data_IF_007227683144
#
_entry.id   IF_007227683144
#
_cell.length_a   1.000
_cell.length_b   1.000
_cell.length_c   1.000
_cell.angle_alpha   90.00
_cell.angle_beta   90.00
_cell.angle_gamma   90.00
#
_symmetry.space_group_name_H-M   'P 1'
#
loop_
_entity.id
_entity.type
_entity.pdbx_description
1 polymer ?
#
# COMPACT_ATOMS: atom_id res chain seq x y z
N UNK A 1 -6.91 48.34 18.21
CA UNK A 1 -6.36 47.66 16.56
C UNK A 1 -6.32 46.04 17.18
N UNK A 2 -7.21 45.41 16.12
CA UNK A 2 -7.35 44.02 16.40
C UNK A 2 -7.80 43.69 14.85
N UNK A 3 -6.23 43.42 14.15
CA UNK A 3 -6.61 42.91 12.93
C UNK A 3 -5.19 42.07 11.57
N UNK A 4 -5.12 41.26 13.06
CA UNK A 4 -4.15 40.19 12.10
C UNK A 4 -4.31 38.74 12.56
N UNK A 5 -5.30 38.45 13.24
CA UNK A 5 -5.71 37.07 13.56
C UNK A 5 -6.88 35.96 12.49
N UNK A 6 -7.03 37.24 11.67
CA UNK A 6 -8.42 36.11 11.10
C UNK A 6 -8.07 35.51 9.29
N UNK A 7 -6.47 36.52 8.67
CA UNK A 7 -6.11 36.16 7.59
C UNK A 7 -4.76 34.67 7.63
N UNK A 8 -4.43 34.59 8.88
CA UNK A 8 -3.96 33.09 8.99
C UNK A 8 -4.52 31.95 9.24
N UNK A 9 -6.12 32.01 10.04
CA UNK A 9 -6.61 31.61 10.23
C UNK A 9 -7.70 30.70 8.84
N UNK A 10 -7.85 31.78 7.97
CA UNK A 10 -8.13 31.25 6.84
C UNK A 10 -7.70 30.64 5.48
N UNK A 11 -6.03 31.07 5.76
CA UNK A 11 -5.31 30.45 5.20
C UNK A 11 -5.17 28.87 5.56
N UNK A 12 -5.12 28.59 6.39
CA UNK A 12 -4.82 27.33 7.51
C UNK A 12 -6.33 26.62 7.02
N UNK A 13 -7.19 26.54 7.27
CA UNK A 13 -8.80 26.44 6.62
C UNK A 13 -8.64 26.39 4.97
N UNK A 14 -8.15 26.95 4.23
CA UNK A 14 -8.03 26.95 2.98
C UNK A 14 -6.75 25.51 2.32
N UNK A 15 -6.01 25.74 3.34
CA UNK A 15 -5.12 24.52 3.28
C UNK A 15 -5.36 23.28 3.52
N UNK A 16 -6.84 23.27 4.96
CA UNK A 16 -7.28 22.12 4.78
C UNK A 16 -8.50 21.82 4.79
N UNK A 17 -8.74 22.31 3.43
CA UNK A 17 -10.05 22.31 2.95
C UNK A 17 -10.17 22.39 1.00
N UNK A 18 -8.53 21.97 0.77
CA UNK A 18 -7.66 21.16 -0.32
C UNK A 18 -7.18 19.74 0.39
N UNK A 19 -7.87 19.41 1.08
CA UNK A 19 -7.43 18.07 1.90
C UNK A 19 -8.46 16.66 1.20
N UNK A 20 -9.20 17.11 0.51
CA UNK A 20 -9.94 16.04 -0.45
C UNK A 20 -8.65 15.82 -1.54
N UNK A 21 -7.39 14.80 -1.27
CA UNK A 21 -7.00 14.03 -2.02
C UNK A 21 -7.09 13.38 -3.25
N UNK A 22 -8.87 12.62 -2.48
CA UNK A 22 -9.69 11.69 -3.43
C UNK A 22 -10.70 12.15 -3.85
N UNK A 23 -11.33 12.57 -5.04
CA UNK A 23 -12.47 12.85 -5.27
C UNK A 23 -13.57 12.12 -4.35
N UNK A 24 -14.78 12.74 -4.45
CA UNK A 24 -15.37 12.43 -3.46
C UNK A 24 -16.16 11.11 -4.26
N UNK A 25 -16.96 10.38 -3.66
CA UNK A 25 -18.18 9.16 -4.71
C UNK A 25 -19.16 9.99 -5.48
N UNK A 26 -19.40 9.57 -6.63
CA UNK A 26 -20.23 10.48 -7.33
C UNK A 26 -20.04 11.72 -7.88
N UNK A 27 -18.75 12.30 -7.84
CA UNK A 27 -18.39 13.32 -8.47
C UNK A 27 -17.87 13.22 -9.39
N UNK A 28 -17.77 14.06 -10.46
CA UNK A 28 -17.39 13.91 -11.95
C UNK A 28 -15.82 14.66 -12.05
N UNK A 29 -14.87 13.91 -12.88
CA UNK A 29 -13.67 13.72 -13.35
C UNK A 29 -13.22 13.41 -13.89
N UNK A 30 -11.85 13.90 -15.14
CA UNK A 30 -11.25 13.25 -15.90
C UNK A 30 -10.14 12.71 -15.57
N UNK A 31 -9.40 11.36 -16.43
CA UNK A 31 -8.85 10.81 -16.16
C UNK A 31 -7.45 10.54 -17.68
N UNK A 32 -6.74 10.47 -17.91
CA UNK A 32 -5.74 9.90 -18.67
C UNK A 32 -6.01 7.85 -18.45
N UNK A 33 -6.22 7.67 -19.48
CA UNK A 33 -6.67 5.88 -19.48
C UNK A 33 -5.23 5.66 -19.52
N UNK A 34 -4.07 4.78 -18.41
CA UNK A 34 -3.25 3.93 -18.83
C UNK A 34 -2.98 2.70 -19.00
N UNK A 35 -4.40 2.41 -19.24
CA UNK A 35 -4.26 0.94 -19.55
C UNK A 35 -6.10 0.16 -20.13
N UNK A 36 -6.33 -0.67 -20.74
CA UNK A 36 -6.96 -1.13 -20.96
C UNK A 36 -6.71 -2.82 -20.76
N UNK A 37 -7.31 -3.37 -19.74
CA UNK A 37 -6.99 -4.77 -19.38
C UNK A 37 -7.74 -5.40 -20.02
N UNK A 38 -7.01 -6.66 -20.55
CA UNK A 38 -7.96 -7.98 -21.25
C UNK A 38 -7.92 -9.09 -20.78
N UNK A 39 -7.67 -8.79 -19.29
CA UNK A 39 -8.14 -10.01 -18.06
C UNK A 39 -7.51 -9.45 -16.78
N UNK A 40 -8.38 -10.42 -15.86
CA UNK A 40 -7.83 -9.68 -14.60
C UNK A 40 -6.93 -10.22 -13.94
N UNK A 41 -6.27 -10.66 -14.15
CA UNK A 41 -4.81 -11.30 -13.81
C UNK A 41 -3.70 -9.78 -14.23
N UNK A 42 -4.36 -8.96 -14.71
CA UNK A 42 -3.22 -7.64 -14.82
C UNK A 42 -3.73 -6.76 -13.79
N UNK A 43 -5.06 -6.84 -12.64
CA UNK A 43 -5.48 -6.26 -11.57
C UNK A 43 -4.20 -6.33 -10.74
N UNK A 44 -3.96 -7.51 -10.37
CA UNK A 44 -3.18 -7.69 -9.38
C UNK A 44 -1.78 -7.29 -8.57
N UNK A 45 -1.52 -6.38 -9.90
CA UNK A 45 -0.20 -5.26 -9.59
C UNK A 45 -0.55 -4.00 -8.98
N UNK A 46 -1.92 -3.71 -8.61
CA UNK A 46 -3.09 -2.81 -7.55
C UNK A 46 -3.00 -2.82 -6.07
N UNK A 47 -1.87 -3.24 -5.69
CA UNK A 47 -2.29 -3.91 -4.00
C UNK A 47 -3.12 -4.84 -3.98
N UNK A 48 -2.04 -6.38 -3.58
CA UNK A 48 -2.85 -7.08 -2.93
C UNK A 48 -1.93 -7.83 -1.71
N UNK A 49 -2.82 -7.17 -0.44
CA UNK A 49 -2.20 -8.27 0.46
C UNK A 49 -2.66 -9.67 0.08
N UNK A 50 -1.87 -10.86 0.25
CA UNK A 50 -2.12 -11.89 -0.02
C UNK A 50 -3.28 -12.53 1.13
N UNK A 51 -4.32 -13.00 0.07
CA UNK A 51 -5.92 -13.51 0.69
C UNK A 51 -5.69 -14.23 1.59
N UNK A 52 -4.81 -15.05 2.05
CA UNK A 52 -4.47 -15.93 3.26
C UNK A 52 -4.44 -15.12 4.50
N UNK A 53 -4.14 -13.68 4.57
CA UNK A 53 -4.01 -13.15 5.85
C UNK A 53 -5.52 -12.72 6.82
N UNK A 54 -6.15 -12.90 6.03
CA UNK A 54 -7.63 -12.53 6.17
C UNK A 54 -8.15 -13.69 7.29
N UNK A 55 -7.38 -14.89 7.23
CA UNK A 55 -7.65 -16.03 8.21
C UNK A 55 -6.80 -15.09 9.70
N UNK A 56 -6.31 -13.91 9.70
CA UNK A 56 -5.61 -13.70 10.87
C UNK A 56 -6.40 -11.74 11.54
N UNK A 57 -7.16 -11.67 10.47
CA UNK A 57 -8.30 -10.22 10.96
C UNK A 57 -8.01 -10.20 12.84
N UNK A 58 -8.56 -11.41 13.69
CA UNK A 58 -8.19 -11.25 14.77
C UNK A 58 -7.31 -10.37 15.29
N UNK A 59 -5.91 -11.28 14.99
CA UNK A 59 -4.67 -11.35 15.35
C UNK A 59 -4.04 -9.51 14.96
N UNK A 60 -4.51 -9.58 13.68
CA UNK A 60 -3.73 -8.04 13.18
C UNK A 60 -4.63 -7.16 14.35
N UNK A 61 -5.92 -7.26 14.17
CA UNK A 61 -6.87 -6.07 15.01
C UNK A 61 -6.29 -5.89 16.52
N UNK A 62 -5.88 -7.01 17.28
CA UNK A 62 -4.68 -7.14 18.41
C UNK A 62 -3.35 -6.18 18.15
N UNK A 63 -3.00 -6.58 17.14
CA UNK A 63 -2.21 -5.66 16.92
C UNK A 63 -0.47 -6.70 17.05
N UNK A 64 -1.26 -8.14 17.13
CA UNK A 64 -0.05 -9.35 17.32
C UNK A 64 0.52 -9.96 16.34
N UNK A 65 0.34 -9.83 14.84
CA UNK A 65 0.84 -9.90 13.54
C UNK A 65 1.69 -8.70 13.23
N UNK A 66 3.21 -8.93 13.57
CA UNK A 66 4.34 -8.15 13.53
C UNK A 66 5.66 -8.61 12.47
N UNK A 67 5.55 -7.52 11.48
CA UNK A 67 6.51 -7.54 10.92
C UNK A 67 8.43 -7.93 11.69
N UNK A 68 9.00 -8.54 11.50
CA UNK A 68 9.95 -9.04 12.06
C UNK A 68 11.37 -9.13 10.99
N UNK A 69 12.66 -8.54 11.67
CA UNK A 69 14.10 -9.14 10.18
C UNK A 69 15.03 -8.94 11.51
N UNK A 70 15.96 -9.69 10.68
CA UNK A 70 17.31 -9.30 11.10
C UNK A 70 18.24 -9.47 9.61
N UNK A 71 19.80 -8.89 9.77
CA UNK A 71 20.52 -8.65 8.31
C UNK A 71 21.47 -10.06 8.73
N UNK A 72 21.90 -10.42 7.17
CA UNK A 72 22.43 -11.65 6.92
C UNK A 72 24.09 -11.03 6.53
N UNK A 73 25.33 -10.98 7.04
CA UNK A 73 26.45 -10.84 5.80
C UNK A 73 26.12 -11.19 4.75
N UNK A 74 26.34 -10.45 3.80
CA UNK A 74 26.33 -10.98 2.09
C UNK A 74 27.70 -9.74 1.31
N UNK A 75 28.49 -10.30 1.17
CA UNK A 75 29.71 -9.64 0.23
C UNK A 75 29.44 -9.33 -1.01
N UNK A 76 28.36 -9.82 -1.63
CA UNK A 76 27.77 -9.85 -2.56
C UNK A 76 26.46 -8.15 -2.98
N UNK A 77 26.31 -8.24 -1.82
CA UNK A 77 24.98 -7.20 -1.66
C UNK A 77 25.78 -5.84 -1.58
N UNK A 78 25.39 -4.69 -2.18
CA UNK A 78 25.12 -3.26 -2.06
C UNK A 78 25.64 -2.73 -1.09
N UNK A 79 24.41 -2.74 0.02
CA UNK A 79 25.08 -2.68 1.68
C UNK A 79 25.84 -3.64 2.32
N UNK A 80 26.61 -4.71 1.93
CA UNK A 80 27.19 -5.78 2.29
C UNK A 80 26.68 -6.94 3.39
N UNK A 81 25.13 -6.37 3.39
CA UNK A 81 24.00 -7.28 4.10
C UNK A 81 23.03 -7.49 3.14
N UNK A 82 22.06 -9.18 3.06
CA UNK A 82 21.02 -8.93 2.88
C UNK A 82 19.99 -9.19 3.77
N UNK A 83 18.70 -8.76 3.74
CA UNK A 83 17.60 -8.64 4.75
C UNK A 83 16.89 -9.75 4.64
N UNK A 84 16.76 -10.96 5.68
CA UNK A 84 15.91 -11.46 6.42
C UNK A 84 14.66 -10.98 6.77
N UNK A 85 13.08 -11.05 6.34
CA UNK A 85 11.98 -10.72 6.89
C UNK A 85 11.22 -11.59 6.72
N UNK A 86 10.24 -11.26 7.99
CA UNK A 86 8.87 -12.21 7.90
C UNK A 86 7.85 -11.51 8.57
N UNK A 87 6.43 -12.43 8.39
CA UNK A 87 5.81 -12.16 9.39
C UNK A 87 5.74 -12.64 10.69
N UNK A 88 5.20 -12.60 11.68
CA UNK A 88 5.39 -13.53 13.12
C UNK A 88 4.34 -12.83 13.80
N UNK A 89 3.82 -13.71 14.53
CA UNK A 89 2.52 -13.84 15.28
C UNK A 89 2.48 -13.83 16.47
N UNK A 90 2.47 -12.90 17.23
CA UNK A 90 3.08 -13.09 18.74
C UNK A 90 2.12 -13.71 19.85
N UNK A 91 2.55 -14.22 20.86
CA UNK A 91 1.39 -15.13 21.83
C UNK A 91 0.11 -14.21 21.72
N UNK A 92 -0.66 -14.75 22.15
CA UNK A 92 -1.48 -13.48 23.07
C UNK A 92 -1.86 -13.11 24.30
N UNK A 93 -0.40 -13.20 24.72
CA UNK A 93 0.18 -12.42 25.87
C UNK A 93 1.60 -11.89 25.87
N UNK A 94 1.57 -10.16 25.58
CA UNK A 94 2.77 -9.58 25.49
C UNK A 94 2.44 -8.83 24.46
N UNK A 95 3.08 -7.70 24.53
CA UNK A 95 2.74 -6.53 23.57
C UNK A 95 4.35 -6.47 23.42
N UNK A 96 4.85 -6.48 22.09
CA UNK A 96 6.20 -6.36 21.59
C UNK A 96 5.91 -4.78 20.71
N UNK A 97 7.24 -3.78 21.23
CA UNK A 97 7.31 -1.92 20.75
C UNK A 97 8.06 -2.73 19.31
N UNK A 98 8.24 -1.42 18.86
CA UNK A 98 9.45 -1.65 17.98
C UNK A 98 10.66 -1.50 17.96
N UNK A 99 11.55 -1.94 17.57
CA UNK A 99 12.30 -2.45 17.51
C UNK A 99 12.96 -3.27 19.00
N UNK A 100 12.23 -3.71 19.42
CA UNK A 100 12.16 -4.74 20.66
C UNK A 100 13.06 -6.68 19.94
N UNK A 101 13.57 -7.02 20.68
CA UNK A 101 14.25 -8.51 20.45
C UNK A 101 13.32 -9.41 20.73
N UNK A 102 12.95 -9.90 19.84
CA UNK A 102 12.22 -11.73 19.53
C UNK A 102 13.09 -12.28 19.58
N UNK A 103 12.83 -13.48 20.64
CA UNK A 103 13.60 -14.84 20.25
C UNK A 103 12.33 -15.19 19.25
N UNK A 104 12.72 -16.19 18.26
CA UNK A 104 11.71 -16.98 17.60
C UNK A 104 12.53 -18.33 17.56
N UNK A 105 11.83 -19.23 17.76
CA UNK A 105 12.19 -20.86 17.21
C UNK A 105 10.43 -21.30 16.70
N UNK A 106 11.15 -22.83 16.03
CA UNK A 106 10.35 -23.12 15.07
C UNK A 106 8.91 -23.83 15.72
N UNK A 107 7.83 -23.31 14.86
CA UNK A 107 6.28 -23.93 15.79
C UNK A 107 6.36 -25.35 15.95
N UNK A 108 6.05 -26.06 17.29
CA UNK A 108 6.25 -27.36 17.23
C UNK A 108 5.26 -27.91 16.83
N UNK A 109 4.21 -27.55 16.17
CA UNK A 109 2.87 -28.17 15.44
C UNK A 109 3.38 -28.28 13.77
N UNK A 110 3.36 -29.06 13.15
CA UNK A 110 3.88 -29.34 11.92
C UNK A 110 2.35 -28.71 10.99
N UNK A 111 1.05 -28.70 11.30
CA UNK A 111 0.22 -28.34 10.57
C UNK A 111 0.38 -26.87 10.12
N UNK A 112 0.89 -26.45 11.45
CA UNK A 112 1.53 -24.52 11.51
C UNK A 112 2.73 -24.41 10.60
N UNK A 113 3.38 -25.48 10.78
CA UNK A 113 5.27 -25.15 9.85
C UNK A 113 4.86 -24.88 8.70
N UNK A 114 3.91 -25.05 7.87
CA UNK A 114 3.98 -25.37 6.56
C UNK A 114 2.80 -23.37 6.14
N UNK A 115 2.80 -22.79 6.86
CA UNK A 115 2.18 -21.61 6.74
C UNK A 115 3.17 -20.43 7.59
N UNK A 116 2.49 -19.31 6.98
CA UNK A 116 3.20 -18.04 7.89
C UNK A 116 3.44 -18.22 9.61
N UNK A 117 3.19 -19.27 9.94
CA UNK A 117 3.53 -19.59 11.45
C UNK A 117 4.67 -20.85 11.37
N UNK A 118 5.08 -20.31 10.85
CA UNK A 118 6.20 -21.47 11.20
C UNK A 118 7.57 -21.31 12.36
N UNK A 119 6.99 -19.93 12.72
CA UNK A 119 7.92 -19.85 14.26
C UNK A 119 6.69 -18.96 15.40
N UNK A 120 7.17 -19.44 16.49
CA UNK A 120 6.58 -19.03 17.62
C UNK A 120 7.69 -18.16 18.23
N UNK A 121 7.08 -17.08 18.63
CA UNK A 121 7.64 -15.99 19.25
C UNK A 121 7.77 -16.57 21.12
N UNK A 122 9.01 -16.70 22.01
CA UNK A 122 9.14 -17.09 23.16
C UNK A 122 9.73 -15.32 23.52
N UNK A 123 8.86 -14.74 24.09
CA UNK A 123 8.89 -13.30 25.00
C UNK A 123 9.64 -13.51 26.18
N UNK A 124 10.53 -14.43 26.36
CA UNK A 124 11.18 -14.70 27.77
C UNK A 124 11.91 -13.41 27.93
N UNK A 125 12.10 -12.92 28.90
CA UNK A 125 13.01 -11.26 29.55
C UNK A 125 14.45 -11.25 28.69
N UNK A 126 13.98 -10.41 27.66
CA UNK A 126 15.70 -10.44 26.76
C UNK A 126 16.77 -9.67 27.35
N UNK A 127 17.42 -10.38 28.90
CA UNK A 127 18.95 -9.78 29.23
C UNK A 127 19.69 -10.75 28.25
N UNK A 128 19.58 -11.53 27.59
CA UNK A 128 20.37 -12.07 26.68
C UNK A 128 20.68 -10.96 25.10
N UNK A 129 21.03 -10.04 25.38
CA UNK A 129 22.14 -9.42 23.91
C UNK A 129 22.24 -9.86 22.94
N UNK A 130 21.39 -8.80 22.00
CA UNK A 130 21.94 -9.88 20.56
C UNK A 130 23.10 -8.86 20.34
N UNK A 131 23.50 -9.64 19.05
CA UNK A 131 24.99 -10.09 18.37
C UNK A 131 24.48 -8.47 17.54
N UNK A 132 25.11 -7.01 17.26
CA UNK A 132 24.59 -6.35 16.36
C UNK A 132 25.82 -6.23 15.43
N UNK A 133 25.23 -5.97 14.36
CA UNK A 133 26.63 -5.59 12.72
C UNK A 133 26.48 -3.95 12.73
N UNK A 134 27.61 -3.40 12.64
CA UNK A 134 27.59 -1.79 11.99
C UNK A 134 27.52 -2.24 10.57
N UNK A 135 26.55 -1.39 9.93
CA UNK A 135 26.73 -1.29 8.69
C UNK A 135 26.98 0.11 8.20
N UNK A 136 27.66 0.05 7.19
CA UNK A 136 28.02 1.37 6.42
C UNK A 136 27.39 1.92 5.12
N UNK A 137 26.43 2.77 5.22
CA UNK A 137 25.94 3.33 3.72
C UNK A 137 26.57 4.08 3.42
N UNK A 138 26.44 4.71 1.79
CA UNK A 138 27.07 5.69 1.12
C UNK A 138 26.44 6.95 1.95
N UNK A 139 27.85 7.70 2.32
CA UNK A 139 27.75 9.01 3.29
C UNK A 139 27.51 8.96 4.21
N UNK A 140 28.41 7.85 4.94
CA UNK A 140 29.22 7.80 6.40
C UNK A 140 28.64 7.24 7.49
N UNK A 141 26.98 7.36 7.55
CA UNK A 141 26.35 7.12 8.38
C UNK A 141 26.38 5.35 8.62
N UNK A 142 26.58 4.96 9.99
CA UNK A 142 26.52 3.83 10.77
C UNK A 142 25.13 3.45 11.24
N UNK A 143 24.87 2.38 11.16
CA UNK A 143 23.77 1.85 10.92
C UNK A 143 23.91 0.59 12.29
N UNK A 144 23.20 0.35 13.71
CA UNK A 144 23.18 -0.52 13.92
C UNK A 144 22.20 -1.91 14.06
N UNK A 145 22.23 -2.95 13.30
CA UNK A 145 21.39 -3.88 12.79
C UNK A 145 21.62 -5.17 13.32
N UNK A 146 20.68 -6.02 13.29
CA UNK A 146 20.66 -7.20 14.23
C UNK A 146 20.89 -8.04 13.35
N UNK A 147 22.31 -9.17 13.61
CA UNK A 147 22.27 -10.14 13.32
C UNK A 147 21.76 -11.20 12.94
N UNK A 148 21.74 -11.84 12.00
CA UNK A 148 20.56 -13.30 12.20
C UNK A 148 21.78 -14.34 12.35
N UNK A 149 21.53 -14.90 13.47
CA UNK A 149 22.14 -16.08 14.23
C UNK A 149 21.15 -17.08 14.30
N UNK A 150 21.34 -18.12 13.04
CA UNK A 150 20.75 -19.53 12.98
C UNK A 150 20.90 -20.53 13.61
N UNK A 151 19.54 -21.21 14.55
CA UNK A 151 20.12 -22.27 15.05
C UNK A 151 20.34 -23.47 14.25
N UNK A 152 20.40 -24.45 14.31
CA UNK A 152 21.02 -25.92 13.90
C UNK A 152 19.38 -25.77 12.97
N UNK A 153 18.40 -25.91 13.11
CA UNK A 153 17.34 -25.63 12.82
C UNK A 153 16.94 -24.98 11.87
N UNK A 154 17.97 -23.86 11.14
CA UNK A 154 18.01 -22.79 10.00
C UNK A 154 17.08 -22.15 10.17
N UNK A 155 17.18 -21.50 11.68
CA UNK A 155 15.99 -20.22 12.59
C UNK A 155 16.69 -19.26 12.79
N UNK A 156 16.83 -17.72 12.43
CA UNK A 156 17.34 -16.67 13.76
C UNK A 156 17.04 -17.00 14.86
N UNK A 157 17.88 -17.25 15.72
CA UNK A 157 17.37 -17.35 17.25
C UNK A 157 17.03 -16.28 17.74
N UNK A 158 17.56 -14.78 17.39
CA UNK A 158 16.54 -13.54 17.71
C UNK A 158 16.23 -12.91 16.09
N UNK A 159 15.39 -12.00 16.72
CA UNK A 159 14.60 -10.91 15.31
C UNK A 159 14.59 -9.23 15.87
N UNK A 160 14.53 -8.94 15.24
CA UNK A 160 13.64 -7.41 15.61
C UNK A 160 12.42 -7.05 14.93
N UNK A 161 11.81 -6.84 16.08
CA UNK A 161 10.45 -6.50 15.95
C UNK A 161 10.15 -5.05 15.24
N UNK A 162 9.83 -5.20 13.61
CA UNK A 162 9.08 -3.99 13.03
C UNK A 162 7.74 -3.60 13.87
N UNK A 163 7.02 -2.94 12.82
CA UNK A 163 5.44 -2.21 12.83
C UNK A 163 4.34 -3.19 12.61
N UNK A 164 3.64 -3.43 13.74
CA UNK A 164 2.23 -4.26 13.93
C UNK A 164 1.75 -4.17 12.10
N UNK A 165 1.32 -5.35 11.84
CA UNK A 165 0.69 -4.94 10.75
C UNK A 165 -0.87 -4.13 11.18
N UNK A 166 -0.99 -2.90 9.97
CA UNK A 166 -2.26 -2.13 10.77
C UNK A 166 -3.74 -2.93 9.97
N UNK A 167 -4.83 -2.62 11.00
CA UNK A 167 -5.96 -3.39 10.58
C UNK A 167 -6.43 -2.75 9.07
N UNK A 168 -6.19 -1.28 8.87
CA UNK A 168 -6.35 -0.75 7.95
C UNK A 168 -6.12 -1.04 6.44
N UNK A 169 -4.72 -1.59 6.76
CA UNK A 169 -4.30 -2.53 5.36
C UNK A 169 -5.25 -3.62 5.31
N UNK A 170 -5.28 -4.38 5.83
CA UNK A 170 -6.46 -5.48 5.46
C UNK A 170 -7.43 -5.19 5.40
N UNK A 171 -8.32 -4.13 5.99
CA UNK A 171 -9.28 -3.32 5.38
C UNK A 171 -9.37 -2.60 3.98
N UNK A 172 -8.47 -2.33 3.76
CA UNK A 172 -8.40 -2.07 2.39
C UNK A 172 -7.38 -2.98 1.05
N UNK A 173 -7.38 -3.71 1.27
CA UNK A 173 -6.91 -5.40 0.98
C UNK A 173 -8.36 -6.01 0.45
N UNK A 174 -9.37 -6.03 1.27
CA UNK A 174 -10.24 -6.15 0.59
C UNK A 174 -11.23 -5.60 0.22
N UNK A 175 -11.05 -4.39 0.37
CA UNK A 175 -11.87 -3.59 -0.62
C UNK A 175 -11.38 -3.81 -2.03
N UNK A 176 -10.36 -3.55 -2.33
CA UNK A 176 -9.86 -3.71 -3.23
C UNK A 176 -9.98 -5.15 -4.53
N UNK A 177 -9.61 -6.29 -3.95
CA UNK A 177 -10.42 -7.70 -4.05
C UNK A 177 -11.74 -7.31 -4.22
N UNK A 178 -12.41 -6.72 -3.92
CA UNK A 178 -14.27 -6.91 -3.94
C UNK A 178 -14.60 -5.85 -4.95
N UNK A 179 -13.54 -4.36 -5.04
CA UNK A 179 -13.84 -3.12 -6.33
C UNK A 179 -12.73 -4.87 -7.84
N UNK A 180 -12.08 -5.12 -8.15
CA UNK A 180 -11.90 -5.95 -8.57
C UNK A 180 -12.80 -7.03 -9.08
N UNK A 181 -13.46 -7.72 -8.01
CA UNK A 181 -14.72 -8.62 -8.59
C UNK A 181 -16.06 -7.82 -8.94
N UNK A 182 -16.21 -6.47 -9.13
CA UNK A 182 -17.49 -5.66 -9.64
C UNK A 182 -17.09 -6.21 -10.98
N UNK A 183 -15.88 -6.59 -12.07
CA UNK A 183 -15.95 -7.04 -13.42
C UNK A 183 -16.05 -8.14 -13.66
N UNK A 184 -16.58 -8.33 -14.69
CA UNK A 184 -16.90 -9.87 -14.65
C UNK A 184 -15.55 -10.28 -16.23
N UNK A 185 -15.19 -11.35 -16.03
CA UNK A 185 -14.30 -11.98 -17.05
C UNK A 185 -14.90 -11.47 -18.45
N UNK A 186 -15.86 -11.28 -18.89
CA UNK A 186 -16.43 -11.19 -20.08
C UNK A 186 -15.86 -9.69 -20.23
N UNK A 187 -16.43 -8.68 -19.05
CA UNK A 187 -15.89 -6.95 -19.51
C UNK A 187 -14.34 -6.93 -19.58
N UNK A 188 -13.50 -7.41 -19.49
CA UNK A 188 -12.53 -7.71 -19.92
C UNK A 188 -12.17 -8.45 -21.19
N UNK A 189 -12.45 -9.25 -21.77
CA UNK A 189 -12.62 -9.70 -22.90
C UNK A 189 -13.37 -8.90 -24.01
N UNK A 190 -13.99 -8.32 -23.81
CA UNK A 190 -14.85 -7.09 -23.87
C UNK A 190 -13.78 -5.81 -24.64
N UNK A 191 -13.29 -5.51 -23.42
CA UNK A 191 -12.42 -4.20 -23.61
C UNK A 191 -13.30 -3.67 -22.27
N UNK A 192 -14.00 -3.91 -22.20
CA UNK A 192 -14.78 -2.88 -21.32
C UNK A 192 -14.50 -2.50 -19.65
N UNK A 193 -13.19 -2.45 -19.23
CA UNK A 193 -12.39 -2.60 -18.35
C UNK A 193 -11.38 -1.26 -18.73
N UNK A 194 -11.23 -0.16 -17.80
CA UNK A 194 -10.45 1.12 -17.93
C UNK A 194 -9.26 1.28 -16.61
N UNK A 195 -8.28 1.50 -17.05
CA UNK A 195 -7.50 2.03 -15.68
C UNK A 195 -6.93 2.87 -16.15
N UNK A 196 -7.82 4.23 -15.06
CA UNK A 196 -7.69 5.92 -15.29
C UNK A 196 -5.92 5.96 -14.60
N UNK A 197 -5.43 7.31 -14.40
CA UNK A 197 -4.61 8.00 -13.56
C UNK A 197 -5.12 9.63 -13.85
N UNK A 198 -5.52 10.55 -12.50
CA UNK A 198 -5.05 11.66 -12.35
C UNK A 198 -4.27 11.96 -11.94
N UNK A 199 -3.53 13.45 -12.08
CA UNK A 199 -2.52 13.71 -12.24
C UNK A 199 -1.99 15.04 -11.11
N UNK A 200 -2.23 14.99 -9.72
CA UNK A 200 -2.17 16.11 -8.48
C UNK A 200 -0.73 16.62 -8.68
N UNK A 201 -0.81 17.87 -9.54
CA UNK A 201 0.85 18.76 -9.25
C UNK A 201 0.16 19.54 -8.01
N UNK A 202 1.95 20.11 -7.24
CA UNK A 202 1.46 20.64 -6.70
C UNK A 202 1.59 22.44 -6.92
N UNK A 203 2.31 23.09 -5.66
CA UNK A 203 2.20 24.62 -6.74
C UNK A 203 3.07 25.38 -7.24
N UNK A 204 4.06 24.37 -7.75
CA UNK A 204 5.75 24.73 -8.03
C UNK A 204 5.38 23.84 -9.64
N UNK A 205 4.39 23.36 -9.99
CA UNK A 205 3.59 22.44 -11.23
C UNK A 205 4.46 20.67 -11.23
N UNK A 206 5.09 20.21 -10.02
CA UNK A 206 5.45 19.23 -9.93
C UNK A 206 4.55 18.05 -9.29
N UNK A 207 4.53 17.10 -10.17
CA UNK A 207 3.64 15.86 -9.59
C UNK A 207 3.96 15.36 -8.38
N UNK A 208 3.42 15.28 -7.33
CA UNK A 208 3.48 15.20 -5.92
C UNK A 208 2.12 13.78 -5.72
N UNK A 209 1.27 13.52 -6.51
CA UNK A 209 0.50 12.50 -6.02
C UNK A 209 -0.49 11.83 -7.40
N UNK A 210 0.10 10.62 -8.05
CA UNK A 210 -1.16 10.30 -8.86
C UNK A 210 -1.80 9.02 -8.55
N UNK A 211 -2.98 9.19 -8.16
CA UNK A 211 -3.72 7.89 -7.56
C UNK A 211 -4.73 7.29 -9.35
N UNK A 212 -4.50 5.79 -8.99
CA UNK A 212 -5.18 4.81 -10.00
C UNK A 212 -6.85 4.40 -10.05
N UNK A 213 -7.83 4.79 -10.87
CA UNK A 213 -8.98 4.26 -10.81
C UNK A 213 -9.07 3.44 -11.66
N UNK A 214 -9.90 2.07 -11.34
CA UNK A 214 -10.57 1.04 -12.16
C UNK A 214 -12.33 1.74 -12.40
N UNK A 215 -12.40 1.78 -13.83
CA UNK A 215 -13.26 2.04 -14.28
C UNK A 215 -14.46 0.62 -15.27
N UNK A 216 -15.69 0.82 -15.36
CA UNK A 216 -15.85 0.27 -16.44
C UNK A 216 -16.46 1.58 -17.45
N UNK A 217 -16.35 0.72 -18.53
CA UNK A 217 -15.89 1.42 -19.77
C UNK A 217 -17.78 1.50 -20.25
N UNK A 218 -18.23 2.65 -20.58
CA UNK A 218 -19.61 2.86 -21.06
C UNK A 218 -19.86 1.57 -22.38
N UNK A 219 -20.96 1.23 -22.27
CA UNK A 219 -21.78 0.06 -23.48
C UNK A 219 -21.12 1.09 -24.88
N UNK A 220 -20.96 0.56 -25.79
CA UNK A 220 -20.75 0.86 -27.43
C UNK A 220 -19.94 1.77 -27.34
N UNK A 221 -18.85 2.01 -26.15
CA UNK A 221 -17.53 3.37 -26.18
C UNK A 221 -16.54 2.09 -26.48
N UNK A 222 -15.46 2.71 -27.33
CA UNK A 222 -14.04 2.19 -27.32
C UNK A 222 -12.89 2.85 -26.89
N UNK A 223 -12.11 2.60 -26.03
CA UNK A 223 -10.88 3.15 -25.43
C UNK A 223 -9.83 3.24 -25.55
N UNK A 224 -8.58 3.40 -25.39
CA UNK A 224 -7.84 3.00 -26.01
C UNK A 224 -6.36 3.71 -25.10
N UNK A 225 -5.64 3.33 -24.51
CA UNK A 225 -4.35 3.34 -23.49
C UNK A 225 -4.07 4.98 -24.08
N UNK A 226 -3.94 5.94 -23.61
CA UNK A 226 -3.73 7.34 -24.27
C UNK A 226 -4.96 8.35 -23.82
N UNK A 227 -6.25 7.80 -24.24
CA UNK A 227 -7.28 8.34 -24.51
C UNK A 227 -7.37 9.33 -22.89
N UNK A 228 -8.54 10.05 -23.05
CA UNK A 228 -8.96 11.01 -22.12
C UNK A 228 -10.52 10.99 -21.74
N UNK A 229 -10.51 10.49 -20.61
CA UNK A 229 -12.46 9.96 -20.60
C UNK A 229 -12.75 10.94 -19.02
N UNK A 230 -14.01 11.01 -19.06
CA UNK A 230 -14.92 11.27 -17.88
C UNK A 230 -15.01 10.23 -17.27
N UNK A 231 -15.12 10.38 -15.98
CA UNK A 231 -15.75 9.48 -14.91
C UNK A 231 -16.63 10.09 -14.19
N UNK A 232 -17.14 9.08 -13.73
CA UNK A 232 -18.40 8.86 -12.40
C UNK A 232 -17.59 8.31 -11.50
N UNK A 233 -16.60 9.30 -10.48
CA UNK A 233 -15.83 8.40 -9.18
C UNK A 233 -16.60 7.41 -8.59
N UNK A 234 -16.01 6.13 -8.56
CA UNK A 234 -16.33 5.21 -7.16
C UNK A 234 -15.41 5.92 -5.83
N UNK A 235 -15.37 5.23 -5.18
CA UNK A 235 -14.74 5.20 -3.65
C UNK A 235 -13.56 4.78 -3.38
N UNK A 236 -12.37 5.29 -3.84
CA UNK A 236 -10.76 4.40 -3.39
C UNK A 236 -10.21 4.47 -1.81
N UNK A 237 -10.15 5.06 -1.60
CA UNK A 237 -9.26 4.92 -0.34
C UNK A 237 -9.89 4.62 1.11
N UNK A 238 -11.14 5.46 1.08
CA UNK A 238 -11.81 5.90 2.76
C UNK A 238 -13.37 6.24 2.61
N UNK A 239 -13.79 5.81 3.38
CA UNK A 239 -15.95 5.92 3.43
C UNK A 239 -16.33 4.73 3.19
N UNK A 240 -17.88 4.71 3.38
CA UNK A 240 -18.88 4.02 3.27
C UNK A 240 -19.39 3.09 1.97
N UNK A 241 -18.44 3.88 0.88
CA UNK A 241 -19.24 3.02 -0.47
C UNK A 241 -17.27 2.74 -1.08
N UNK A 242 -16.30 2.58 0.22
CA UNK A 242 -14.76 2.03 -0.15
C UNK A 242 -15.19 0.24 -1.03
N UNK A 243 -14.55 0.57 -2.30
CA UNK A 243 -14.77 -0.76 -3.09
C UNK A 243 -15.81 -0.96 -4.54
N UNK A 244 -16.23 0.52 -4.39
CA UNK A 244 -17.16 0.56 -5.31
C UNK A 244 -16.01 1.56 -6.60
N UNK A 245 -16.76 0.34 -7.73
CA UNK A 245 -16.08 0.85 -9.20
C UNK A 245 -16.41 1.98 -10.02
N UNK A 246 -15.64 2.84 -10.55
CA UNK A 246 -15.74 4.41 -11.04
C UNK A 246 -16.83 4.06 -12.57
N UNK A 247 -17.43 4.77 -13.44
CA UNK A 247 -18.24 4.61 -14.20
C UNK A 247 -17.88 5.72 -15.39
N UNK A 248 -17.35 5.36 -16.57
CA UNK A 248 -17.32 6.20 -17.71
C UNK A 248 -18.06 7.00 -17.99
N UNK A 249 -18.36 8.28 -18.24
CA UNK A 249 -19.73 9.19 -18.95
C UNK A 249 -19.26 9.09 -20.03
N UNK A 250 -18.16 9.33 -20.67
CA UNK A 250 -17.90 9.74 -22.23
C UNK A 250 -16.39 9.69 -21.99
N UNK A 251 -16.06 9.29 -23.50
CA UNK A 251 -14.44 9.78 -23.89
C UNK A 251 -14.57 11.18 -24.52
N UNK A 252 -13.62 11.76 -24.12
CA UNK A 252 -13.31 12.83 -24.11
C UNK A 252 -12.14 13.44 -25.46
N UNK A 253 -11.41 12.71 -25.71
CA UNK A 253 -10.23 12.68 -26.96
C UNK A 253 -9.07 12.17 -26.42
N UNK A 254 -8.08 12.57 -27.04
CA UNK A 254 -6.78 12.10 -26.83
C UNK A 254 -5.54 12.84 -25.90
N UNK A 255 -4.79 12.35 -25.14
CA UNK A 255 -4.03 13.00 -24.21
C UNK A 255 -3.36 14.63 -25.53
N UNK A 256 -3.15 14.61 -26.27
CA UNK A 256 -2.31 15.33 -27.04
C UNK A 256 -3.54 16.62 -27.16
N UNK A 257 -4.58 16.47 -27.56
CA UNK A 257 -6.03 17.13 -28.09
C UNK A 257 -5.84 18.26 -26.65
N UNK A 258 -5.49 17.60 -25.54
CA UNK A 258 -5.33 18.46 -23.80
C UNK A 258 -4.59 19.24 -23.74
N UNK A 259 -3.23 19.14 -24.44
CA UNK A 259 -1.79 19.65 -23.69
C UNK A 259 -2.01 21.21 -24.14
N UNK A 260 -2.75 22.14 -22.80
CA UNK A 260 -2.44 23.61 -22.92
C UNK A 260 -1.72 24.05 -22.23
N UNK A 261 -0.64 25.37 -22.45
CA UNK A 261 0.36 25.90 -21.58
C UNK A 261 -0.79 26.79 -20.43
N UNK A 262 -1.85 26.60 -20.45
CA UNK A 262 -2.52 27.47 -19.01
C UNK A 262 -3.38 26.76 -18.91
N UNK A 263 -3.56 25.35 -18.76
CA UNK A 263 -4.24 24.42 -17.61
C UNK A 263 -3.80 23.12 -17.55
N UNK A 264 -3.34 23.15 -16.52
CA UNK A 264 -2.30 21.29 -15.87
C UNK A 264 -3.68 20.63 -15.64
N UNK A 265 -3.87 19.30 -17.23
CA UNK A 265 -4.51 18.54 -17.79
C UNK A 265 -4.59 17.63 -16.30
N UNK A 266 -5.83 16.96 -16.20
CA UNK A 266 -5.47 15.61 -15.38
C UNK A 266 -5.72 16.08 -13.68
N UNK A 267 -6.49 17.05 -13.28
CA UNK A 267 -6.75 16.98 -11.59
C UNK A 267 -8.09 16.48 -11.42
N UNK A 268 -7.40 15.90 -10.28
CA UNK A 268 -8.76 14.96 -9.71
C UNK A 268 -9.78 16.07 -8.80
N UNK A 269 -10.52 16.71 -9.72
CA UNK A 269 -11.79 17.59 -8.98
C UNK A 269 -12.55 17.24 -7.98
#
# INVERSE_FOLDING_TARGET
MTRCSSLLLTLLVLMLSACQLTPDEGSLGRVLVSEVPTQRAALHQFAQLEPWLEQFDSEIRAGRLVQVRCVIPDENAYDGYRQWQRLLLLPARGTVQEKDYVRISKHADPALSGKLFQYQATIDDASALPFYLHSYRPGGTVFRELECRFGADGVPQAVEAGMAVQAWTLDFARAERARHQQFSDADFAAGRVGVGTCALRDIFGEYYYQPIWLFHVAEGSQIRKGDVVELRFGETESGGGVGHVSTMTRKLGKREDFVSNTNPLFTCR
#
